data_IF_164819351137
#
_entry.id   IF_164819351137
#
_cell.length_a   1.000
_cell.length_b   1.000
_cell.length_c   1.000
_cell.angle_alpha   90.00
_cell.angle_beta   90.00
_cell.angle_gamma   90.00
#
_symmetry.space_group_name_H-M   'P 1'
#
loop_
_entity.id
_entity.type
_entity.pdbx_description
1 polymer ?
#
# COMPACT_ATOMS: atom_id res chain seq x y z
N UNK A 1 -30.69 41.11 5.76
CA UNK A 1 -29.44 40.95 4.88
C UNK A 1 -28.44 39.72 5.34
N UNK A 2 -28.58 38.68 5.45
CA UNK A 2 -28.23 37.48 5.74
C UNK A 2 -27.23 37.38 5.43
N UNK A 3 -25.53 37.62 4.70
CA UNK A 3 -25.01 37.21 3.80
C UNK A 3 -24.24 35.68 4.40
N UNK A 4 -24.92 34.31 4.60
CA UNK A 4 -24.48 33.74 4.52
C UNK A 4 -23.40 33.23 3.70
N UNK A 5 -22.12 33.62 3.80
CA UNK A 5 -21.17 33.05 2.89
C UNK A 5 -20.97 31.54 2.69
N UNK A 6 -21.60 30.78 1.77
CA UNK A 6 -21.74 29.54 1.91
C UNK A 6 -20.20 29.11 1.80
N UNK A 7 -19.82 28.17 2.44
CA UNK A 7 -18.24 27.79 2.17
C UNK A 7 -18.53 26.93 1.31
N UNK A 8 -17.83 27.13 0.10
CA UNK A 8 -17.56 26.34 -1.25
C UNK A 8 -16.29 25.13 -0.94
N UNK A 9 -17.55 24.17 -0.51
CA UNK A 9 -16.89 22.51 -0.02
C UNK A 9 -15.93 22.41 -1.37
N UNK A 10 -14.58 22.02 -1.16
CA UNK A 10 -13.47 21.64 -2.35
C UNK A 10 -13.80 20.19 -2.20
N UNK A 11 -14.38 19.57 -3.26
CA UNK A 11 -14.31 18.19 -3.32
C UNK A 11 -12.46 17.80 -4.27
N UNK A 12 -12.38 17.39 -3.65
CA UNK A 12 -10.72 17.01 -4.13
C UNK A 12 -11.30 16.15 -5.39
N UNK A 13 -10.79 16.07 -6.56
CA UNK A 13 -10.94 15.41 -7.55
C UNK A 13 -10.49 13.33 -7.42
N UNK A 14 -11.53 12.82 -7.55
CA UNK A 14 -11.34 11.54 -7.29
C UNK A 14 -9.58 11.09 -8.17
N UNK A 15 -8.76 10.30 -7.40
CA UNK A 15 -7.43 9.64 -8.19
C UNK A 15 -7.95 8.95 -9.51
N UNK A 16 -7.40 9.40 -10.35
CA UNK A 16 -7.51 8.42 -12.02
C UNK A 16 -6.97 7.08 -11.78
N UNK A 17 -7.63 6.24 -11.00
CA UNK A 17 -7.31 4.42 -11.06
C UNK A 17 -6.91 3.97 -11.75
N UNK A 18 -7.07 4.19 -13.10
CA UNK A 18 -6.38 3.73 -14.49
C UNK A 18 -4.79 4.28 -14.51
N UNK A 19 -4.48 4.64 -13.72
CA UNK A 19 -2.98 5.39 -13.35
C UNK A 19 -2.21 4.48 -12.42
N UNK A 20 -3.14 3.82 -11.24
CA UNK A 20 -2.15 2.77 -10.57
C UNK A 20 -3.04 1.39 -10.58
N UNK A 21 -1.63 0.43 -10.36
CA UNK A 21 -2.02 -1.06 -10.16
C UNK A 21 -2.19 -1.78 -8.46
N UNK A 22 -2.64 -2.25 -8.05
CA UNK A 22 -2.51 -3.28 -6.96
C UNK A 22 -1.52 -4.31 -7.48
N UNK A 23 -0.94 -4.93 -6.22
CA UNK A 23 -0.13 -5.86 -6.24
C UNK A 23 -0.65 -6.59 -4.86
N UNK A 24 0.00 -7.84 -4.72
CA UNK A 24 -0.43 -8.46 -3.41
C UNK A 24 1.39 -9.00 -3.18
N UNK A 25 1.63 -8.47 -2.12
CA UNK A 25 2.65 -9.22 -1.35
C UNK A 25 2.61 -10.05 -0.61
N UNK A 26 2.99 -11.38 -0.86
CA UNK A 26 3.34 -12.92 -0.11
C UNK A 26 4.32 -13.20 1.14
N UNK A 27 4.30 -12.74 2.25
CA UNK A 27 5.39 -12.94 3.29
C UNK A 27 6.45 -14.15 3.14
N UNK A 28 7.40 -14.41 3.46
CA UNK A 28 8.05 -15.95 3.64
C UNK A 28 7.13 -16.68 4.66
N UNK A 29 7.12 -17.90 4.41
CA UNK A 29 5.84 -19.03 4.73
C UNK A 29 6.99 -19.44 5.95
N UNK A 30 8.55 -18.98 5.90
CA UNK A 30 8.76 -18.95 7.27
C UNK A 30 8.63 -18.15 8.85
N UNK A 31 8.16 -17.39 8.64
CA UNK A 31 7.89 -16.43 9.72
C UNK A 31 6.95 -17.36 10.36
N UNK A 32 7.12 -17.40 11.84
CA UNK A 32 6.18 -17.79 12.93
C UNK A 32 4.72 -17.18 12.90
N UNK A 33 3.77 -17.96 12.76
CA UNK A 33 2.37 -17.58 12.92
C UNK A 33 2.10 -16.57 13.91
N UNK A 34 2.82 -16.56 14.93
CA UNK A 34 2.73 -15.95 15.88
C UNK A 34 2.96 -14.40 15.86
N UNK A 35 4.65 -14.02 14.79
CA UNK A 35 4.96 -12.96 14.51
C UNK A 35 4.90 -12.15 13.13
N UNK A 36 3.63 -13.02 12.08
CA UNK A 36 3.46 -12.81 10.83
C UNK A 36 2.64 -11.54 10.94
N UNK A 37 1.80 -11.02 12.25
CA UNK A 37 0.80 -9.98 12.21
C UNK A 37 1.62 -8.66 12.33
N UNK A 38 2.36 -8.84 13.30
CA UNK A 38 3.22 -7.92 13.75
C UNK A 38 4.02 -7.30 12.52
N UNK A 39 5.02 -8.55 11.16
CA UNK A 39 5.59 -8.50 10.52
C UNK A 39 4.99 -7.17 9.12
N UNK A 40 3.69 -8.08 9.04
CA UNK A 40 2.62 -6.89 7.98
C UNK A 40 2.65 -5.65 8.48
N UNK A 41 2.58 -5.09 9.88
CA UNK A 41 2.34 -3.80 10.65
C UNK A 41 3.65 -3.04 10.15
N UNK A 42 4.90 -3.83 10.40
CA UNK A 42 5.96 -3.44 10.33
C UNK A 42 6.10 -2.83 8.85
N UNK A 43 6.05 -3.43 8.14
CA UNK A 43 6.36 -3.46 6.47
C UNK A 43 5.18 -2.27 6.14
N UNK A 44 4.45 -2.65 6.51
CA UNK A 44 2.90 -1.64 6.09
C UNK A 44 3.42 0.03 6.26
N UNK A 45 3.81 0.20 7.37
CA UNK A 45 4.67 1.02 8.54
C UNK A 45 5.73 1.49 7.12
N UNK A 46 7.03 0.69 7.20
CA UNK A 46 7.81 1.17 6.29
C UNK A 46 7.90 1.41 5.39
N UNK A 47 6.59 0.86 4.09
CA UNK A 47 6.45 1.07 2.96
C UNK A 47 5.59 2.33 3.18
N UNK A 48 4.38 3.13 4.22
CA UNK A 48 4.21 4.10 4.13
C UNK A 48 5.19 5.02 4.37
N UNK A 49 6.38 4.97 5.17
CA UNK A 49 7.38 6.24 5.50
C UNK A 49 8.30 6.33 4.09
N UNK A 50 8.71 5.09 3.38
CA UNK A 50 9.76 5.11 2.70
C UNK A 50 9.07 5.89 0.85
N UNK A 51 7.66 5.50 1.06
CA UNK A 51 7.07 5.72 -0.53
C UNK A 51 5.80 6.36 -0.49
N UNK A 52 5.70 7.54 0.20
CA UNK A 52 4.52 8.27 0.32
C UNK A 52 3.40 8.48 -0.67
N UNK A 53 3.84 7.71 -2.17
CA UNK A 53 2.64 7.10 -2.96
C UNK A 53 2.67 5.59 -3.05
N UNK A 54 2.68 5.26 -2.23
CA UNK A 54 2.17 3.64 -1.93
C UNK A 54 1.00 3.65 -0.98
N UNK A 55 0.08 3.04 -0.77
CA UNK A 55 -0.99 2.58 0.05
C UNK A 55 -0.71 1.39 -0.02
N UNK A 56 -0.76 0.44 1.65
CA UNK A 56 -0.57 -0.69 2.25
C UNK A 56 -1.09 -1.38 3.03
N UNK A 57 -2.06 -2.12 3.25
CA UNK A 57 -2.70 -2.88 4.27
C UNK A 57 -2.43 -4.39 4.19
N UNK A 58 -2.80 -5.08 5.04
CA UNK A 58 -2.61 -6.52 5.74
C UNK A 58 -3.71 -6.92 4.62
N UNK A 59 -4.09 -8.21 4.05
CA UNK A 59 -5.75 -8.51 3.26
C UNK A 59 -6.23 -9.01 4.60
N UNK A 60 -7.17 -8.81 4.32
CA UNK A 60 -7.73 -9.32 5.80
C UNK A 60 -8.50 -10.85 5.28
N UNK A 61 -8.35 -11.79 6.07
CA UNK A 61 -8.70 -13.21 5.88
C UNK A 61 -7.27 -14.25 5.51
N UNK A 62 -6.33 -13.46 5.30
CA UNK A 62 -5.25 -14.02 5.00
C UNK A 62 -3.97 -13.80 5.96
N UNK A 63 -2.77 -14.71 6.32
CA UNK A 63 -2.17 -14.36 7.51
C UNK A 63 -0.87 -13.79 7.11
N UNK A 64 -0.45 -13.96 5.85
CA UNK A 64 1.29 -13.56 5.16
C UNK A 64 0.80 -12.38 3.93
N UNK A 65 -0.20 -12.13 3.49
CA UNK A 65 -0.28 -10.84 2.77
C UNK A 65 -0.78 -9.79 2.66
N UNK A 66 -0.16 -9.21 1.52
CA UNK A 66 -0.17 -7.57 2.06
C UNK A 66 -0.91 -7.04 1.06
N UNK A 67 -1.70 -6.61 0.57
CA UNK A 67 -2.38 -5.53 -0.16
C UNK A 67 -1.71 -4.33 -0.51
N UNK A 68 -1.57 -4.02 -1.96
CA UNK A 68 -0.56 -2.12 -2.16
C UNK A 68 -0.65 -2.11 -3.24
N UNK A 69 -1.13 -0.76 -3.48
CA UNK A 69 -2.27 0.36 -4.18
C UNK A 69 -0.54 1.07 -4.53
N UNK A 70 -0.09 0.99 -5.60
CA UNK A 70 0.89 1.98 -5.94
C UNK A 70 0.64 2.81 -7.67
N UNK A 71 1.35 4.07 -8.00
CA UNK A 71 1.15 4.57 -9.41
C UNK A 71 2.04 3.33 -10.06
N UNK A 72 1.86 2.89 -11.48
CA UNK A 72 1.92 2.12 -12.32
C UNK A 72 3.79 2.89 -12.91
N UNK A 73 3.89 3.73 -13.05
CA UNK A 73 5.68 4.36 -13.21
C UNK A 73 6.17 3.94 -11.87
N UNK A 74 5.59 4.09 -10.49
CA UNK A 74 6.48 3.42 -9.49
C UNK A 74 6.41 1.98 -9.47
N UNK A 75 5.15 1.08 -10.06
CA UNK A 75 5.73 -0.34 -9.72
C UNK A 75 6.39 -0.62 -11.12
N UNK A 76 6.90 -0.04 -12.19
CA UNK A 76 7.77 -0.28 -13.31
C UNK A 76 9.22 0.09 -12.70
N UNK A 77 9.25 1.05 -11.79
CA UNK A 77 10.48 1.36 -11.64
C UNK A 77 11.54 0.12 -10.58
N UNK A 78 10.47 -1.09 -10.58
CA UNK A 78 11.40 -1.73 -9.62
C UNK A 78 11.74 -2.00 -8.20
N UNK A 79 11.66 -0.72 -8.02
CA UNK A 79 11.64 0.03 -6.49
C UNK A 79 10.74 -1.18 -5.14
N UNK A 80 10.03 -1.16 -5.57
CA UNK A 80 8.91 -2.11 -4.90
C UNK A 80 8.98 -3.49 -4.52
N UNK A 81 9.66 -4.07 -5.96
CA UNK A 81 9.74 -5.68 -5.90
C UNK A 81 11.49 -5.47 -5.29
N UNK A 82 12.64 -4.54 -6.06
CA UNK A 82 13.71 -4.67 -4.77
C UNK A 82 13.50 -4.68 -3.45
N UNK A 83 12.23 -3.87 -2.64
CA UNK A 83 12.22 -3.67 -1.18
C UNK A 83 11.46 -5.34 -1.06
N UNK A 84 10.72 -5.30 -1.50
CA UNK A 84 9.77 -6.49 -1.52
C UNK A 84 10.31 -8.09 -1.15
N UNK A 85 11.78 -8.44 -1.81
CA UNK A 85 12.96 -9.41 -2.26
C UNK A 85 13.53 -9.36 -0.84
N UNK A 86 14.23 -7.76 -0.14
CA UNK A 86 14.99 -7.81 1.13
C UNK A 86 14.20 -8.15 2.16
N UNK A 87 13.25 -8.13 2.04
CA UNK A 87 11.87 -8.55 3.27
C UNK A 87 11.87 -10.18 3.32
N UNK A 88 12.64 -11.10 2.48
CA UNK A 88 12.33 -12.39 2.29
C UNK A 88 10.90 -12.88 1.52
N UNK A 89 10.20 -11.70 0.98
CA UNK A 89 8.58 -11.59 0.50
C UNK A 89 8.69 -11.70 -0.77
N UNK A 90 7.24 -11.86 -1.94
CA UNK A 90 7.57 -12.07 -3.22
C UNK A 90 6.00 -10.89 -3.19
N UNK A 91 6.18 -10.10 -4.46
CA UNK A 91 4.88 -9.79 -5.52
C UNK A 91 4.93 -10.12 -6.27
N UNK A 92 3.00 -10.12 -6.45
CA UNK A 92 2.16 -10.20 -7.83
C UNK A 92 1.46 -9.32 -7.90
N UNK A 93 1.47 -8.72 -9.09
CA UNK A 93 0.44 -7.82 -9.79
C UNK A 93 -0.50 -8.54 -10.92
#
# INVERSE_FOLDING_TARGET
MNNTRHQSLFFVSLPELQKFCAATMTLSPQIPETEIRNTQIKICRQLLFLYPEILSAPVIGTLNQISVVMAIPFYKSGICQAYVERQGATVSA
#
